data_IF_080567039978
#
_entry.id   IF_080567039978
#
_cell.length_a   1.000
_cell.length_b   1.000
_cell.length_c   1.000
_cell.angle_alpha   90.00
_cell.angle_beta   90.00
_cell.angle_gamma   90.00
#
_symmetry.space_group_name_H-M   'P 1'
#
loop_
_entity.id
_entity.type
_entity.pdbx_description
1 polymer ?
#
# COMPACT_ATOMS: atom_id res chain seq x y z
N UNK A 1 -65.66 -16.26 -28.31
CA UNK A 1 -64.43 -16.09 -28.75
C UNK A 1 -64.02 -15.12 -28.11
N UNK A 2 -64.50 -14.21 -27.32
CA UNK A 2 -63.78 -12.86 -26.44
C UNK A 2 -63.23 -12.97 -25.62
N UNK A 3 -62.72 -13.83 -24.70
CA UNK A 3 -62.49 -13.47 -23.16
C UNK A 3 -60.95 -13.95 -23.65
N UNK A 4 -60.12 -14.19 -24.58
CA UNK A 4 -58.68 -14.57 -24.30
C UNK A 4 -58.24 -12.97 -24.67
N UNK A 5 -59.03 -11.57 -25.72
CA UNK A 5 -58.29 -10.65 -25.77
C UNK A 5 -58.51 -9.90 -24.41
N UNK A 6 -59.12 -9.88 -24.04
CA UNK A 6 -59.27 -9.10 -22.49
C UNK A 6 -58.10 -9.53 -21.44
N UNK A 7 -58.01 -11.02 -21.10
CA UNK A 7 -57.04 -11.19 -20.33
C UNK A 7 -55.52 -10.81 -21.22
N UNK A 8 -55.26 -10.95 -22.35
CA UNK A 8 -53.78 -10.26 -22.66
C UNK A 8 -53.32 -9.07 -22.44
N UNK A 9 -54.41 -8.09 -22.68
CA UNK A 9 -54.72 -6.31 -22.05
C UNK A 9 -54.56 -6.34 -20.89
N UNK A 10 -55.09 -7.26 -20.22
CA UNK A 10 -55.08 -7.05 -18.49
C UNK A 10 -53.39 -7.34 -18.16
N UNK A 11 -53.19 -8.35 -18.76
CA UNK A 11 -51.35 -8.83 -18.51
C UNK A 11 -50.31 -7.76 -18.71
N UNK A 12 -50.53 -7.34 -20.02
CA UNK A 12 -50.33 -6.43 -21.18
C UNK A 12 -49.96 -4.64 -20.09
N UNK A 13 -50.94 -4.37 -19.44
CA UNK A 13 -51.20 -3.54 -18.33
C UNK A 13 -50.07 -3.67 -17.01
N UNK A 14 -50.47 -4.49 -16.79
CA UNK A 14 -50.28 -5.04 -15.33
C UNK A 14 -48.13 -5.34 -16.03
N UNK A 15 -47.94 -5.46 -16.45
CA UNK A 15 -46.37 -6.06 -16.94
C UNK A 15 -45.78 -4.23 -17.29
N UNK A 16 -46.75 -3.79 -17.92
CA UNK A 16 -46.41 -1.96 -18.02
C UNK A 16 -46.19 -1.13 -16.45
N UNK A 17 -47.27 -1.56 -15.69
CA UNK A 17 -47.05 -0.77 -14.41
C UNK A 17 -45.92 -1.50 -13.57
N UNK A 18 -45.64 -2.66 -13.64
CA UNK A 18 -44.22 -3.14 -12.75
C UNK A 18 -43.25 -2.30 -13.30
N UNK A 19 -43.22 -2.62 -15.09
CA UNK A 19 -42.42 -2.10 -15.45
C UNK A 19 -42.17 -0.38 -14.81
N UNK A 20 -43.00 0.41 -15.15
CA UNK A 20 -43.28 1.43 -14.52
C UNK A 20 -42.30 1.65 -12.98
N UNK A 21 -43.06 0.44 -11.61
CA UNK A 21 -42.53 0.82 -10.53
C UNK A 21 -41.24 0.41 -10.21
N UNK A 22 -40.38 -0.56 -11.25
CA UNK A 22 -39.06 -0.88 -11.56
C UNK A 22 -37.72 0.75 -11.64
N UNK A 23 -38.61 1.82 -12.27
CA UNK A 23 -38.37 2.76 -12.47
C UNK A 23 -38.18 4.08 -11.87
N UNK A 24 -39.05 3.99 -10.88
CA UNK A 24 -39.21 4.90 -9.80
C UNK A 24 -38.24 4.38 -8.66
N UNK A 25 -37.39 3.50 -8.34
CA UNK A 25 -36.34 3.00 -7.65
C UNK A 25 -35.60 4.23 -8.07
N UNK A 26 -35.84 5.53 -6.56
CA UNK A 26 -34.39 6.90 -6.66
C UNK A 26 -33.55 5.87 -6.73
N UNK A 27 -32.37 5.95 -7.54
CA UNK A 27 -31.20 5.35 -7.16
C UNK A 27 -30.57 7.09 -6.67
N UNK A 28 -30.91 7.01 -5.11
CA UNK A 28 -29.90 7.91 -4.43
C UNK A 28 -28.71 7.84 -4.24
N UNK A 29 -28.02 8.08 -5.53
CA UNK A 29 -26.72 8.47 -4.88
C UNK A 29 -26.34 9.09 -3.88
N UNK A 30 -25.60 8.66 -2.60
CA UNK A 30 -25.44 9.58 -1.36
C UNK A 30 -23.95 10.13 -1.87
N UNK A 31 -24.62 11.79 -2.06
CA UNK A 31 -23.52 12.27 -2.20
C UNK A 31 -21.73 12.34 -1.67
N UNK A 32 -20.55 12.02 -1.91
CA UNK A 32 -19.84 11.96 -2.08
C UNK A 32 -19.10 13.33 -0.96
N UNK A 33 -18.95 13.48 0.33
CA UNK A 33 -17.99 14.29 0.91
C UNK A 33 -16.73 14.36 1.38
N UNK A 34 -16.11 14.77 0.51
CA UNK A 34 -14.71 15.04 0.73
C UNK A 34 -14.58 16.09 1.87
N UNK A 35 -13.61 15.65 2.81
CA UNK A 35 -13.32 16.79 3.98
C UNK A 35 -11.58 16.68 3.48
N UNK A 36 -10.77 17.92 3.64
CA UNK A 36 -9.44 18.09 3.40
C UNK A 36 -9.47 18.78 5.02
N UNK A 37 -8.13 18.01 4.94
CA UNK A 37 -7.17 18.52 6.38
C UNK A 37 -5.62 18.93 5.54
N UNK A 38 -5.44 20.08 6.59
CA UNK A 38 -4.06 20.49 5.98
C UNK A 38 -3.34 21.22 7.19
N UNK A 39 -2.12 21.81 7.30
CA UNK A 39 -1.23 22.30 8.04
C UNK A 39 -2.22 23.15 9.25
N UNK A 40 -3.11 23.95 9.15
CA UNK A 40 -4.34 24.74 9.89
C UNK A 40 -4.83 23.88 10.62
N UNK A 41 -5.12 22.49 10.71
CA UNK A 41 -5.95 21.54 11.08
C UNK A 41 -5.10 20.84 11.89
N UNK A 42 -3.62 20.97 11.73
CA UNK A 42 -2.98 20.36 12.63
C UNK A 42 -1.65 19.32 12.11
N UNK A 43 -2.04 19.02 10.77
CA UNK A 43 -0.90 18.20 10.22
C UNK A 43 0.23 18.62 10.04
N UNK A 44 0.68 17.82 10.52
CA UNK A 44 2.54 18.61 10.63
C UNK A 44 3.19 18.91 9.10
N UNK A 45 3.11 17.97 7.89
CA UNK A 45 3.00 18.76 7.02
C UNK A 45 1.88 18.66 5.86
N UNK A 46 1.95 19.57 4.26
CA UNK A 46 0.85 19.04 3.81
C UNK A 46 1.40 17.90 2.82
N UNK A 47 2.49 17.88 2.56
CA UNK A 47 3.23 16.28 2.33
C UNK A 47 2.93 15.24 2.98
N UNK A 48 1.80 14.50 2.77
CA UNK A 48 1.49 12.95 3.08
C UNK A 48 2.05 12.21 2.31
N UNK A 49 3.22 11.40 2.87
CA UNK A 49 3.62 9.86 1.65
C UNK A 49 3.40 8.64 2.16
N UNK A 50 2.49 8.32 3.18
CA UNK A 50 2.09 7.58 3.57
C UNK A 50 0.76 7.39 4.46
N UNK A 51 0.14 6.45 4.76
CA UNK A 51 -0.94 6.23 5.66
C UNK A 51 -1.35 4.84 5.62
N UNK A 52 -1.66 4.52 7.35
CA UNK A 52 -2.13 3.08 8.08
C UNK A 52 -3.18 3.28 9.10
N UNK A 53 -4.42 2.43 8.78
CA UNK A 53 -5.19 2.40 10.02
C UNK A 53 -4.52 1.32 11.08
N UNK A 54 -4.13 1.80 11.92
CA UNK A 54 -4.98 1.09 13.24
C UNK A 54 -5.78 0.27 13.96
N UNK A 55 -5.75 -0.96 15.12
CA UNK A 55 -6.67 -1.38 15.23
C UNK A 55 -7.61 -0.83 16.24
N UNK A 56 -6.67 0.29 16.60
CA UNK A 56 -7.87 0.98 17.44
C UNK A 56 -8.63 2.46 16.94
N UNK A 57 -8.67 2.29 15.74
CA UNK A 57 -9.07 3.06 14.72
C UNK A 57 -8.49 4.65 14.38
N UNK A 58 -7.07 4.87 14.79
CA UNK A 58 -6.62 5.54 14.32
C UNK A 58 -6.47 5.85 13.07
N UNK A 59 -6.17 6.98 12.43
CA UNK A 59 -5.52 7.18 11.54
C UNK A 59 -4.06 7.51 11.58
N UNK A 60 -3.33 6.96 10.92
CA UNK A 60 -1.73 7.59 10.82
C UNK A 60 -1.39 7.86 9.71
N UNK A 61 -0.51 8.94 9.82
CA UNK A 61 -0.14 9.41 8.19
C UNK A 61 1.55 10.26 7.93
N UNK A 62 1.96 9.62 7.61
CA UNK A 62 3.34 10.01 7.13
C UNK A 62 3.64 11.39 6.44
N UNK A 63 4.37 12.29 6.83
CA UNK A 63 4.81 13.41 6.23
C UNK A 63 6.29 13.38 5.85
N UNK A 64 6.56 14.89 5.60
CA UNK A 64 7.83 15.04 5.13
C UNK A 64 8.34 15.79 6.61
N UNK A 65 7.67 16.09 7.01
CA UNK A 65 8.01 16.61 8.74
C UNK A 65 7.40 16.13 10.08
N UNK A 66 7.12 14.99 10.16
CA UNK A 66 6.24 14.68 11.29
C UNK A 66 5.53 13.13 10.76
N UNK A 67 5.48 12.43 12.17
CA UNK A 67 4.17 11.39 11.88
C UNK A 67 2.92 12.28 12.88
N UNK A 68 2.02 11.65 11.76
CA UNK A 68 0.40 12.02 13.02
C UNK A 68 -0.19 10.95 13.14
N UNK A 69 -0.76 11.15 14.57
CA UNK A 69 -2.26 10.11 14.60
C UNK A 69 -3.40 10.92 14.80
N UNK A 70 -4.40 10.36 13.92
CA UNK A 70 -5.47 11.33 13.93
C UNK A 70 -6.64 10.63 14.58
N UNK A 71 -7.56 10.95 15.68
CA UNK A 71 -8.96 10.45 16.01
C UNK A 71 -9.88 11.02 15.54
N UNK A 72 -9.88 10.95 14.54
CA UNK A 72 -11.05 11.97 13.76
C UNK A 72 -11.67 12.95 14.12
N UNK A 73 -10.99 13.93 15.45
CA UNK A 73 -10.61 15.16 15.35
C UNK A 73 -9.80 16.11 15.70
N UNK A 74 -8.59 15.72 16.01
CA UNK A 74 -7.80 15.99 15.67
C UNK A 74 -6.23 14.99 15.56
N UNK A 75 -5.08 15.95 14.88
CA UNK A 75 -3.88 15.31 15.05
C UNK A 75 -2.99 15.53 16.41
N UNK A 76 -2.23 14.78 16.59
CA UNK A 76 -0.94 14.22 17.26
C UNK A 76 0.27 14.01 16.97
N UNK A 77 0.99 15.13 16.60
CA UNK A 77 2.23 14.35 16.06
C UNK A 77 3.25 14.31 16.69
N UNK A 78 4.11 13.69 16.39
CA UNK A 78 5.56 12.98 16.83
C UNK A 78 6.50 13.20 15.83
N UNK A 79 7.66 13.80 16.26
CA UNK A 79 8.75 14.53 15.51
C UNK A 79 10.06 14.09 15.83
N UNK A 80 11.25 13.85 15.36
CA UNK A 80 12.42 13.65 15.48
C UNK A 80 13.09 14.62 16.80
N UNK A 81 13.60 14.45 17.91
CA UNK A 81 13.92 15.18 18.94
C UNK A 81 15.68 14.48 20.04
N UNK A 82 16.52 15.04 19.26
CA UNK A 82 17.73 14.20 19.71
C UNK A 82 17.99 14.06 20.75
N UNK A 83 17.14 14.89 22.41
CA UNK A 83 17.69 15.02 23.29
C UNK A 83 16.55 13.79 23.86
N UNK A 84 15.69 13.70 23.04
CA UNK A 84 14.43 12.39 23.90
C UNK A 84 14.44 11.05 23.17
N UNK A 85 15.05 10.33 24.36
CA UNK A 85 15.01 8.65 24.05
C UNK A 85 13.10 8.10 24.22
N UNK A 86 13.40 7.51 22.48
CA UNK A 86 12.35 7.26 22.08
C UNK A 86 11.41 7.59 21.30
N UNK A 87 12.07 8.99 20.91
CA UNK A 87 11.46 10.17 19.95
C UNK A 87 11.96 9.38 18.32
N UNK A 88 11.08 9.67 17.21
CA UNK A 88 11.44 9.26 15.99
C UNK A 88 13.00 9.67 15.51
N UNK A 89 13.54 8.74 15.06
CA UNK A 89 15.12 8.83 14.41
C UNK A 89 15.10 9.91 13.35
N UNK A 90 13.90 10.26 12.63
CA UNK A 90 13.64 11.35 11.96
C UNK A 90 12.42 11.63 11.57
N UNK A 91 12.05 12.68 11.53
CA UNK A 91 10.98 13.61 10.95
C UNK A 91 10.05 13.31 9.43
N UNK A 92 11.46 12.94 8.94
CA UNK A 92 10.93 12.42 7.31
C UNK A 92 10.45 11.04 7.23
N UNK A 93 8.92 10.74 7.41
CA UNK A 93 8.48 9.54 7.24
C UNK A 93 8.37 9.10 5.85
N UNK A 94 9.19 8.39 5.38
CA UNK A 94 9.45 7.17 4.03
C UNK A 94 7.91 6.48 3.94
N UNK A 95 7.28 5.55 5.11
CA UNK A 95 6.23 4.72 4.74
C UNK A 95 5.65 4.37 6.46
N UNK A 96 4.61 3.65 6.21
CA UNK A 96 4.36 3.21 7.04
C UNK A 96 3.41 1.71 7.04
N UNK A 97 3.59 0.74 7.94
CA UNK A 97 3.15 -0.45 7.53
C UNK A 97 2.22 -0.96 9.52
N UNK A 98 1.51 -1.90 9.32
CA UNK A 98 0.77 -2.22 10.47
C UNK A 98 1.21 -3.92 10.30
N UNK A 99 1.13 -4.57 11.42
CA UNK A 99 1.72 -6.04 11.28
C UNK A 99 0.72 -6.75 11.79
N UNK A 100 0.49 -7.80 11.46
CA UNK A 100 -0.59 -8.97 11.49
C UNK A 100 -1.23 -9.13 13.35
N UNK A 101 -0.27 -8.08 14.00
CA UNK A 101 -0.45 -8.34 15.31
C UNK A 101 -1.11 -6.98 15.96
N UNK A 102 -1.24 -5.98 14.95
CA UNK A 102 -1.56 -4.71 15.21
C UNK A 102 -0.68 -3.44 15.48
N UNK A 103 1.02 -4.13 15.35
CA UNK A 103 1.68 -3.30 15.71
C UNK A 103 2.07 -2.00 14.44
N UNK A 104 2.23 -0.59 14.96
CA UNK A 104 2.68 -0.04 13.80
C UNK A 104 3.89 0.09 13.50
N UNK A 105 4.62 -0.21 12.39
CA UNK A 105 5.82 0.23 12.13
C UNK A 105 5.67 1.42 11.31
N UNK A 106 7.32 2.01 11.29
CA UNK A 106 7.19 3.68 10.90
C UNK A 106 8.96 3.32 10.05
N UNK A 107 9.05 3.81 9.18
CA UNK A 107 10.15 3.77 8.13
C UNK A 107 10.66 5.39 8.17
N UNK A 108 11.61 5.83 8.20
CA UNK A 108 12.43 7.14 8.10
C UNK A 108 13.64 7.02 7.23
N UNK A 109 14.01 7.96 6.60
CA UNK A 109 14.98 7.93 6.28
C UNK A 109 16.83 7.79 7.51
N UNK A 110 16.09 7.72 8.43
CA UNK A 110 17.39 6.92 9.01
C UNK A 110 17.28 5.73 10.03
N UNK A 111 16.19 4.84 9.50
CA UNK A 111 16.13 3.84 9.91
C UNK A 111 14.43 3.44 10.31
N UNK A 112 14.06 1.95 10.30
CA UNK A 112 13.02 1.53 10.60
C UNK A 112 12.91 1.73 12.63
N UNK A 113 11.48 1.66 12.83
CA UNK A 113 11.26 2.25 14.23
C UNK A 113 9.82 0.81 14.62
N UNK A 114 9.60 0.75 15.25
CA UNK A 114 7.85 0.36 15.76
C UNK A 114 7.67 1.17 16.76
N UNK A 115 6.28 1.74 17.24
CA UNK A 115 5.88 2.50 17.80
C UNK A 115 5.44 1.79 18.86
N UNK A 116 5.53 2.37 20.34
CA UNK A 116 5.14 1.23 21.61
C UNK A 116 3.52 2.09 22.42
N UNK A 117 2.75 1.30 22.29
CA UNK A 117 1.33 2.32 22.51
C UNK A 117 1.28 2.83 24.09
N UNK A 118 2.15 1.98 24.61
CA UNK A 118 2.01 1.81 26.59
C UNK A 118 3.25 3.20 26.45
N UNK A 119 4.34 3.56 26.22
CA UNK A 119 5.03 4.75 26.60
C UNK A 119 4.81 5.51 25.28
N UNK A 120 4.29 5.67 24.48
CA UNK A 120 3.74 6.82 23.13
C UNK A 120 5.29 6.99 22.74
N UNK A 121 5.89 5.67 22.56
CA UNK A 121 7.25 6.05 21.90
C UNK A 121 7.93 5.11 20.87
N UNK A 122 9.16 5.29 20.29
CA UNK A 122 9.42 3.81 19.23
C UNK A 122 11.02 3.49 19.63
N UNK A 123 10.86 2.32 19.56
CA UNK A 123 11.94 1.56 18.94
C UNK A 123 12.92 1.39 17.84
N UNK A 124 14.02 2.08 17.62
CA UNK A 124 14.73 1.58 16.67
C UNK A 124 15.12 0.02 16.55
N UNK A 125 14.50 -0.09 15.09
CA UNK A 125 15.25 -1.83 14.68
C UNK A 125 17.07 -1.79 14.12
N UNK A 126 17.84 -2.20 15.04
CA UNK A 126 19.18 -1.65 15.34
C UNK A 126 20.32 -1.94 13.63
N UNK A 127 20.03 -3.03 13.11
CA UNK A 127 20.50 -3.22 11.54
C UNK A 127 19.79 -1.96 10.60
N UNK A 128 19.06 -0.89 10.43
CA UNK A 128 17.87 -0.36 10.21
C UNK A 128 19.43 1.20 10.26
N UNK A 129 19.76 1.36 11.13
CA UNK A 129 19.74 2.62 11.61
C UNK A 129 20.90 3.10 10.59
N UNK A 130 20.59 4.53 10.69
CA UNK A 130 21.12 5.39 8.70
C UNK A 130 20.64 4.89 7.85
N UNK A 131 19.73 3.74 7.29
CA UNK A 131 19.43 3.26 6.27
C UNK A 131 17.79 3.90 6.02
N UNK A 132 17.57 3.79 4.63
CA UNK A 132 16.48 4.04 3.89
C UNK A 132 15.63 2.99 3.95
N UNK A 133 14.26 3.07 3.92
CA UNK A 133 13.52 2.04 4.28
C UNK A 133 12.53 2.14 3.53
N UNK A 134 11.88 1.81 2.45
CA UNK A 134 10.53 1.80 2.12
C UNK A 134 9.64 0.39 1.67
N UNK A 135 8.83 1.08 0.88
CA UNK A 135 7.88 -0.14 0.59
C UNK A 135 7.29 -1.49 1.75
N UNK A 136 7.14 -0.70 3.15
CA UNK A 136 6.74 -1.78 4.15
C UNK A 136 5.61 -2.98 4.10
N UNK A 137 5.76 -4.16 3.54
CA UNK A 137 4.90 -5.32 3.63
C UNK A 137 5.00 -6.39 4.52
N UNK A 138 3.89 -7.01 4.98
CA UNK A 138 4.39 -8.08 5.75
C UNK A 138 3.27 -9.46 5.00
N UNK A 139 4.23 -10.37 5.20
CA UNK A 139 3.95 -11.55 4.83
C UNK A 139 2.48 -12.31 5.88
N UNK A 140 2.19 -13.25 4.92
CA UNK A 140 1.30 -14.25 5.45
C UNK A 140 1.91 -14.75 7.17
N UNK A 141 3.33 -14.86 7.22
CA UNK A 141 4.19 -15.40 8.38
C UNK A 141 4.24 -14.91 9.19
N UNK A 142 3.53 -13.34 8.88
CA UNK A 142 4.34 -12.27 9.96
C UNK A 142 5.65 -11.78 10.22
N UNK A 143 6.41 -11.76 8.76
CA UNK A 143 7.90 -11.15 8.67
C UNK A 143 7.45 -10.14 7.64
N UNK A 144 8.53 -8.84 8.27
CA UNK A 144 8.39 -7.96 7.79
C UNK A 144 9.43 -7.96 5.99
N UNK A 145 9.18 -7.66 4.91
CA UNK A 145 9.34 -6.98 4.05
C UNK A 145 9.55 -5.64 3.41
N UNK A 146 10.68 -4.73 3.24
CA UNK A 146 11.36 -4.07 2.70
C UNK A 146 12.24 -3.55 2.05
N UNK A 147 12.36 -2.62 1.20
CA UNK A 147 13.61 -1.90 0.26
C UNK A 147 14.24 -1.12 0.92
N UNK A 148 15.83 -1.80 0.76
CA UNK A 148 16.80 -1.32 1.97
C UNK A 148 17.27 -0.30 0.94
N UNK A 149 17.67 1.04 0.96
CA UNK A 149 18.57 1.81 0.14
C UNK A 149 18.39 1.85 -1.54
N UNK A 150 17.07 1.46 -1.77
CA UNK A 150 16.70 1.06 -3.19
C UNK A 150 17.37 -0.12 -3.84
N UNK A 151 18.48 -1.21 -3.14
CA UNK A 151 19.05 -1.88 -3.87
C UNK A 151 18.67 -3.28 -3.49
N UNK A 152 18.74 -3.58 -2.16
CA UNK A 152 17.84 -4.93 -1.52
C UNK A 152 16.51 -4.88 -1.13
N UNK A 153 15.89 -6.15 -1.42
CA UNK A 153 14.62 -6.05 -1.12
C UNK A 153 15.05 -6.96 0.28
N UNK A 154 14.59 -6.95 1.57
CA UNK A 154 15.01 -7.44 2.91
C UNK A 154 13.84 -8.37 3.68
N UNK A 155 13.67 -9.57 3.78
CA UNK A 155 12.80 -10.17 4.55
C UNK A 155 13.62 -9.68 6.18
N UNK A 156 12.47 -9.24 7.02
CA UNK A 156 12.94 -9.49 8.31
C UNK A 156 12.13 -10.42 9.60
N UNK A 157 12.75 -11.29 10.07
CA UNK A 157 11.89 -11.69 11.14
C UNK A 157 12.00 -11.18 12.29
N UNK A 158 10.96 -10.58 12.99
CA UNK A 158 11.31 -10.38 14.39
C UNK A 158 11.25 -10.63 15.50
N UNK A 159 10.64 -11.92 15.54
CA UNK A 159 10.75 -13.24 16.39
C UNK A 159 12.28 -14.01 16.66
N UNK A 160 12.56 -13.71 15.69
CA UNK A 160 14.00 -14.63 15.36
C UNK A 160 15.20 -13.43 15.56
N UNK A 161 14.83 -12.11 15.17
CA UNK A 161 16.39 -11.15 15.58
C UNK A 161 16.55 -11.01 13.62
N UNK A 162 16.64 -12.30 12.97
CA UNK A 162 16.98 -12.07 11.58
C UNK A 162 16.65 -11.44 10.38
N UNK A 163 17.53 -11.50 9.39
CA UNK A 163 16.82 -10.70 8.47
C UNK A 163 17.69 -11.26 7.03
N UNK A 164 17.11 -11.31 5.86
CA UNK A 164 17.52 -12.17 4.78
C UNK A 164 17.51 -11.01 3.61
N UNK A 165 18.37 -10.85 2.99
CA UNK A 165 18.94 -9.95 1.52
C UNK A 165 18.70 -10.18 0.35
N UNK A 166 17.63 -9.80 -0.59
CA UNK A 166 17.57 -10.59 -1.89
C UNK A 166 18.18 -9.32 -2.78
N UNK A 167 18.73 -9.30 -3.72
CA UNK A 167 19.31 -8.67 -5.08
C UNK A 167 19.20 -9.34 -6.33
N UNK A 168 18.91 -8.40 -6.68
CA UNK A 168 18.69 -8.54 -8.49
C UNK A 168 20.01 -7.75 -9.45
N UNK A 169 20.66 -9.54 -9.98
CA UNK A 169 21.75 -9.19 -10.58
C UNK A 169 22.52 -7.85 -10.20
N UNK A 170 22.89 -8.13 -8.89
CA UNK A 170 24.22 -7.33 -8.24
C UNK A 170 23.90 -5.48 -8.64
N UNK A 171 23.58 -4.79 -9.39
CA UNK A 171 23.54 -3.60 -9.47
C UNK A 171 21.91 -2.88 -10.23
N UNK A 172 20.95 -3.94 -10.11
CA UNK A 172 20.16 -2.82 -10.58
C UNK A 172 18.31 -2.77 -9.57
N UNK A 173 18.22 -1.08 -9.11
CA UNK A 173 17.73 -0.97 -7.48
C UNK A 173 16.15 -1.40 -8.02
N UNK A 174 15.77 -2.06 -6.67
CA UNK A 174 14.55 -2.47 -6.97
C UNK A 174 13.80 -1.48 -6.37
N UNK A 175 12.79 -1.15 -7.46
CA UNK A 175 12.09 0.27 -7.48
C UNK A 175 10.46 0.07 -7.17
N UNK A 176 9.81 -1.20 -6.48
CA UNK A 176 8.88 -1.70 -5.94
C UNK A 176 8.55 -3.14 -5.92
N UNK A 177 7.64 -3.70 -4.86
CA UNK A 177 7.42 -4.98 -4.50
C UNK A 177 6.00 -5.22 -4.37
N UNK A 178 5.63 -5.89 -4.56
CA UNK A 178 4.26 -6.93 -4.36
C UNK A 178 4.22 -8.38 -3.53
N UNK A 179 3.44 -8.29 -2.64
CA UNK A 179 3.33 -9.96 -2.03
C UNK A 179 1.93 -10.50 -2.16
N UNK A 180 2.07 -11.22 -2.78
CA UNK A 180 0.66 -11.83 -3.46
C UNK A 180 0.05 -12.37 -1.80
N UNK A 181 -1.27 -12.52 -2.19
CA UNK A 181 -2.22 -13.46 -1.03
C UNK A 181 -1.19 -15.23 -0.95
N UNK A 182 -0.36 -15.49 -1.86
CA UNK A 182 0.08 -16.90 -1.85
C UNK A 182 1.48 -16.70 -1.63
N UNK A 183 2.03 -15.31 -0.59
CA UNK A 183 3.06 -15.05 -0.48
C UNK A 183 4.22 -15.04 -1.35
N UNK A 184 3.82 -15.55 -2.84
CA UNK A 184 4.83 -14.74 -3.82
C UNK A 184 5.23 -13.12 -4.43
N UNK A 185 6.26 -12.89 -4.29
CA UNK A 185 6.86 -11.78 -4.20
C UNK A 185 7.17 -11.54 -5.61
N UNK A 186 6.72 -10.07 -6.27
CA UNK A 186 6.77 -9.35 -7.47
C UNK A 186 7.31 -8.59 -6.80
N UNK A 187 8.76 -7.93 -7.66
CA UNK A 187 9.45 -6.96 -7.72
C UNK A 187 9.75 -5.55 -9.16
N UNK A 188 9.52 -4.52 -9.24
CA UNK A 188 10.27 -4.19 -10.37
C UNK A 188 11.63 -3.48 -10.13
N UNK A 189 12.11 -3.08 -11.10
CA UNK A 189 13.56 -2.73 -10.93
C UNK A 189 13.96 -1.08 -12.10
N UNK A 190 14.49 -0.51 -11.55
CA UNK A 190 14.86 0.91 -11.71
C UNK A 190 15.23 0.98 -13.64
N UNK A 191 15.89 -0.17 -13.88
CA UNK A 191 16.08 -0.81 -15.40
C UNK A 191 15.15 -1.55 -16.36
N UNK A 192 13.99 -1.20 -15.47
CA UNK A 192 12.84 -2.00 -16.57
C UNK A 192 12.68 -3.42 -16.56
N UNK A 193 13.31 -4.11 -15.26
CA UNK A 193 12.77 -5.41 -15.31
C UNK A 193 11.86 -5.41 -14.81
N UNK A 194 10.74 -6.78 -14.60
CA UNK A 194 9.69 -7.26 -14.17
C UNK A 194 10.07 -8.64 -13.56
N UNK A 195 10.79 -9.19 -12.31
CA UNK A 195 11.18 -9.57 -11.27
C UNK A 195 10.09 -10.64 -10.53
N UNK A 196 10.26 -11.90 -10.17
CA UNK A 196 9.33 -12.09 -9.23
C UNK A 196 10.61 -13.40 -8.49
N UNK A 197 10.23 -13.43 -6.92
CA UNK A 197 11.36 -14.57 -6.20
C UNK A 197 10.54 -15.74 -6.37
N UNK A 198 11.91 -16.72 -6.81
CA UNK A 198 12.40 -17.79 -6.48
C UNK A 198 12.37 -18.73 -5.53
N UNK A 199 11.47 -19.01 -4.91
CA UNK A 199 11.41 -19.28 -3.02
C UNK A 199 12.74 -20.56 -3.23
N UNK A 200 12.68 -21.78 -4.20
CA UNK A 200 13.33 -22.73 -4.27
C UNK A 200 14.59 -22.32 -4.72
N UNK A 201 15.08 -21.42 -5.34
CA UNK A 201 16.37 -20.81 -5.26
C UNK A 201 16.56 -19.96 -4.70
N UNK A 202 16.05 -19.25 -4.09
CA UNK A 202 16.17 -17.88 -3.35
C UNK A 202 17.01 -16.51 -3.83
N UNK A 203 16.22 -16.75 -5.30
CA UNK A 203 16.71 -15.63 -6.34
C UNK A 203 15.66 -15.52 -7.46
N UNK A 204 16.12 -14.01 -7.53
CA UNK A 204 15.22 -12.86 -8.40
C UNK A 204 15.40 -13.70 -10.03
N UNK A 205 13.88 -14.04 -10.59
CA UNK A 205 13.67 -14.39 -11.94
C UNK A 205 13.14 -13.53 -12.34
N UNK A 206 13.47 -12.86 -13.49
CA UNK A 206 13.20 -11.69 -14.58
C UNK A 206 12.17 -12.21 -15.47
N UNK A 207 10.98 -11.88 -15.70
CA UNK A 207 9.62 -12.09 -16.91
C UNK A 207 10.84 -11.47 -17.98
N UNK A 208 10.31 -12.00 -19.19
CA UNK A 208 11.15 -11.26 -20.43
C UNK A 208 9.42 -10.88 -21.01
N UNK A 209 9.63 -9.38 -20.45
CA UNK A 209 8.51 -8.57 -20.69
C UNK A 209 8.44 -7.07 -21.86
N UNK A 210 9.89 -7.24 -22.89
CA UNK A 210 10.17 -6.30 -23.97
C UNK A 210 9.83 -6.75 -25.16
N UNK A 211 9.14 -7.80 -25.03
CA UNK A 211 7.96 -8.38 -26.53
C UNK A 211 6.52 -7.95 -26.08
N UNK A 212 6.20 -7.45 -25.02
CA UNK A 212 4.74 -7.51 -24.68
C UNK A 212 4.04 -6.37 -25.42
N UNK A 213 4.74 -5.25 -25.37
CA UNK A 213 4.44 -3.71 -25.67
C UNK A 213 5.57 -2.92 -26.50
N UNK A 214 5.81 -3.27 -27.83
CA UNK A 214 7.19 -2.66 -28.49
C UNK A 214 6.80 -1.33 -28.88
N UNK A 215 6.16 -0.61 -29.16
CA UNK A 215 5.23 0.83 -29.21
C UNK A 215 5.61 1.63 -27.73
N UNK A 216 5.90 0.94 -26.47
CA UNK A 216 5.77 1.73 -25.58
C UNK A 216 6.45 0.91 -24.63
N UNK A 217 7.98 1.43 -24.77
CA UNK A 217 9.22 0.66 -23.67
C UNK A 217 8.62 0.99 -22.09
N UNK A 218 8.45 -0.35 -21.51
CA UNK A 218 8.22 -0.50 -19.77
C UNK A 218 9.52 0.32 -19.03
N UNK A 219 9.40 1.38 -19.55
CA UNK A 219 10.48 2.39 -18.39
C UNK A 219 9.93 3.03 -17.41
N UNK A 220 10.97 3.10 -15.99
CA UNK A 220 11.17 4.07 -14.73
C UNK A 220 9.48 3.31 -14.14
N UNK A 221 9.58 2.27 -14.08
CA UNK A 221 8.75 1.45 -12.76
C UNK A 221 8.91 1.87 -11.72
N UNK A 222 7.54 2.53 -11.14
CA UNK A 222 7.35 2.81 -10.06
C UNK A 222 6.53 1.77 -8.95
N UNK A 223 5.35 1.12 -9.39
CA UNK A 223 4.72 0.07 -8.64
C UNK A 223 4.15 -0.58 -9.40
N UNK A 224 4.04 -2.18 -8.41
CA UNK A 224 3.70 -3.36 -9.24
C UNK A 224 2.73 -3.70 -8.40
N UNK A 225 1.48 -4.43 -8.90
CA UNK A 225 0.48 -5.30 -8.01
C UNK A 225 0.11 -6.56 -8.78
N UNK A 226 -0.17 -7.39 -8.27
CA UNK A 226 -1.01 -8.21 -9.00
C UNK A 226 -2.21 -8.64 -8.38
N UNK A 227 -3.38 -9.48 -9.13
CA UNK A 227 -4.33 -9.54 -9.02
C UNK A 227 -4.51 -10.77 -8.69
N UNK A 228 -5.18 -10.67 -7.15
CA UNK A 228 -5.53 -12.32 -6.48
C UNK A 228 -6.34 -13.75 -6.94
N UNK A 229 -7.08 -13.12 -8.22
CA UNK A 229 -8.58 -13.65 -8.83
C UNK A 229 -7.96 -14.09 -10.09
N UNK A 230 -6.61 -13.07 -11.21
CA UNK A 230 -6.89 -13.08 -12.36
C UNK A 230 -5.48 -13.14 -12.76
N UNK A 231 -4.73 -13.39 -13.51
CA UNK A 231 -3.23 -13.38 -13.54
C UNK A 231 -2.94 -12.25 -14.39
N UNK A 232 -3.62 -11.32 -13.50
CA UNK A 232 -3.04 -9.83 -14.52
C UNK A 232 -1.98 -9.31 -13.05
N UNK A 233 -1.19 -8.68 -14.12
CA UNK A 233 -0.30 -8.15 -13.54
C UNK A 233 0.23 -6.12 -14.07
N UNK A 234 -0.55 -5.63 -12.46
CA UNK A 234 -0.59 -4.21 -12.93
C UNK A 234 0.81 -3.35 -12.77
N UNK A 235 1.31 -2.60 -13.52
CA UNK A 235 2.89 -2.05 -13.56
C UNK A 235 2.28 -0.28 -13.48
N UNK A 236 2.66 0.65 -12.49
CA UNK A 236 2.53 1.53 -12.69
C UNK A 236 3.98 2.10 -13.30
N UNK A 237 3.97 3.03 -14.62
CA UNK A 237 5.43 3.88 -14.60
C UNK A 237 5.14 5.12 -14.43
N UNK A 238 6.11 6.05 -14.42
CA UNK A 238 5.96 7.46 -13.80
C UNK A 238 5.73 8.40 -15.56
N UNK A 239 6.07 7.84 -16.81
CA UNK A 239 5.05 8.85 -17.94
C UNK A 239 4.14 7.72 -18.85
N UNK A 240 4.25 7.00 -18.82
CA UNK A 240 3.17 6.18 -19.56
C UNK A 240 2.20 5.46 -18.86
N UNK A 241 2.11 5.92 -17.73
CA UNK A 241 0.48 5.27 -16.72
C UNK A 241 0.58 3.77 -16.25
N UNK A 242 -0.40 3.02 -16.07
CA UNK A 242 -0.74 1.76 -16.25
C UNK A 242 -0.92 0.93 -17.02
N UNK A 243 0.27 -0.36 -16.96
CA UNK A 243 0.42 -1.12 -18.19
C UNK A 243 -0.38 -2.57 -17.43
#
# INVERSE_FOLDING_TARGET
MQTKHGKHQQLMKFQIVLLCLFFLVELNATPFYFKSYDMEDGLSNNHVTCCVQDDYGFMWFGTRDGLNRFDSKKFYTFKSYSSEKGSLMSSYILDLAKSPTGQIWVSTNLGLQKYDYQTDSFTLIDFTKGINCYSLQFDQQGNLWMILNGYSLVKYNESQGMHLNYMYKGSDPITSFYITPQDQIWATTANGHVVFLDDDKNEFIALDIKNLDKNHPIDDMTAIWASPLDNILLIGTKDNGIK
#
